data_IF_284481695165
#
_entry.id   IF_284481695165
#
_cell.length_a   1.000
_cell.length_b   1.000
_cell.length_c   1.000
_cell.angle_alpha   90.00
_cell.angle_beta   90.00
_cell.angle_gamma   90.00
#
_symmetry.space_group_name_H-M   'P 1'
#
loop_
_entity.id
_entity.type
_entity.pdbx_description
1 polymer ?
#
# COMPACT_ATOMS: atom_id res chain seq x y z
N UNK A 1 -49.16 27.36 -15.35
CA UNK A 1 -47.73 27.41 -16.05
C UNK A 1 -46.71 27.42 -14.62
N UNK A 2 -46.36 26.20 -14.22
CA UNK A 2 -45.38 26.25 -13.13
C UNK A 2 -43.94 26.18 -13.43
N UNK A 3 -43.28 27.51 -12.88
CA UNK A 3 -41.62 27.69 -12.59
C UNK A 3 -41.20 26.63 -11.75
N UNK A 4 -40.27 25.69 -12.10
CA UNK A 4 -39.48 24.73 -11.12
C UNK A 4 -38.18 25.67 -10.99
N UNK A 5 -38.04 25.83 -9.94
CA UNK A 5 -36.82 26.43 -9.39
C UNK A 5 -35.97 25.41 -8.82
N UNK A 6 -34.80 25.29 -9.48
CA UNK A 6 -33.76 24.44 -9.31
C UNK A 6 -33.05 24.77 -8.02
N UNK A 7 -33.21 24.08 -6.69
CA UNK A 7 -32.35 24.34 -6.05
C UNK A 7 -30.33 24.51 -6.28
N UNK A 8 -29.98 25.32 -6.42
CA UNK A 8 -28.04 25.16 -6.82
C UNK A 8 -27.60 24.39 -5.47
N UNK A 9 -27.57 23.18 -5.27
CA UNK A 9 -26.34 22.44 -4.45
C UNK A 9 -25.49 22.71 -4.30
N UNK A 10 -24.94 24.38 -3.15
CA UNK A 10 -23.81 24.29 -3.25
C UNK A 10 -22.59 23.56 -2.00
N UNK A 11 -21.92 22.98 -3.12
CA UNK A 11 -21.07 21.87 -2.23
C UNK A 11 -20.52 23.03 -2.01
N UNK A 12 -20.56 23.33 -0.62
CA UNK A 12 -19.50 23.89 0.92
C UNK A 12 -18.31 22.64 1.14
N UNK A 13 -17.28 22.76 -0.05
CA UNK A 13 -15.79 22.25 0.14
C UNK A 13 -15.55 23.01 1.40
N UNK A 14 -16.14 22.09 3.01
CA UNK A 14 -15.29 22.55 3.80
C UNK A 14 -14.12 22.49 3.43
N UNK A 15 -13.33 22.95 3.56
CA UNK A 15 -11.51 22.89 3.35
C UNK A 15 -11.37 23.40 4.54
N UNK A 16 -11.48 22.36 5.52
CA UNK A 16 -11.45 22.34 6.96
C UNK A 16 -9.53 23.17 6.35
N UNK A 17 -9.03 24.61 6.95
CA UNK A 17 -7.78 24.66 7.02
C UNK A 17 -7.11 23.67 8.08
N UNK A 18 -5.66 23.15 6.62
CA UNK A 18 -4.37 22.46 7.66
C UNK A 18 -3.91 22.55 8.47
N UNK A 19 -4.17 22.73 9.54
CA UNK A 19 -3.38 22.66 10.47
C UNK A 19 -1.87 22.57 9.59
N UNK A 20 -0.87 23.69 9.96
CA UNK A 20 0.25 22.82 9.79
C UNK A 20 1.15 22.76 10.79
N UNK A 21 0.86 21.59 11.22
CA UNK A 21 0.82 20.33 12.99
C UNK A 21 1.81 19.36 11.79
N UNK A 22 2.91 19.59 12.33
CA UNK A 22 3.58 18.32 11.82
C UNK A 22 3.20 17.03 12.27
N UNK A 23 3.24 16.24 11.29
CA UNK A 23 2.78 14.31 11.17
C UNK A 23 3.88 13.87 12.20
N UNK A 24 3.53 13.38 12.98
CA UNK A 24 4.87 12.67 14.16
C UNK A 24 3.75 11.48 14.48
N UNK A 25 3.96 10.43 14.27
CA UNK A 25 3.44 8.81 14.03
C UNK A 25 4.80 8.22 14.47
N UNK A 26 3.92 6.82 14.18
CA UNK A 26 4.66 5.31 14.13
C UNK A 26 4.22 4.48 13.49
N UNK A 27 4.80 3.39 13.13
CA UNK A 27 4.08 2.44 11.85
C UNK A 27 3.04 1.43 12.60
N UNK A 28 2.11 1.04 12.71
CA UNK A 28 0.71 0.33 13.62
C UNK A 28 0.75 -0.88 12.40
N UNK A 29 0.81 -1.75 12.90
CA UNK A 29 0.48 -3.44 11.96
C UNK A 29 -0.98 -4.14 12.88
N UNK A 30 -2.27 -4.38 11.84
CA UNK A 30 -3.11 -5.13 12.49
C UNK A 30 -3.26 -6.52 12.63
N UNK A 31 -4.32 -7.29 12.97
CA UNK A 31 -4.47 -8.80 12.88
C UNK A 31 -4.21 -9.63 11.81
N UNK A 32 -5.60 -8.96 11.11
CA UNK A 32 -5.80 -9.52 9.84
C UNK A 32 -6.14 -9.12 8.57
N UNK A 33 -5.50 -7.74 8.79
CA UNK A 33 -4.57 -6.89 7.81
C UNK A 33 -3.15 -7.26 7.65
N UNK A 34 -2.45 -8.02 8.10
CA UNK A 34 -0.87 -8.47 8.07
C UNK A 34 -1.06 -10.02 8.28
N UNK A 35 -2.18 -10.41 8.10
CA UNK A 35 -2.01 -12.08 7.99
C UNK A 35 -1.90 -12.62 6.68
N UNK A 36 -0.58 -13.48 6.62
CA UNK A 36 -0.06 -13.76 5.15
C UNK A 36 -1.07 -15.28 5.30
N UNK A 37 -0.83 -15.70 3.60
CA UNK A 37 -1.81 -16.79 3.10
C UNK A 37 -0.97 -17.85 4.30
N UNK A 38 0.24 -18.28 4.15
CA UNK A 38 0.90 -19.46 4.07
C UNK A 38 1.11 -19.99 5.78
N UNK A 39 0.74 -18.23 6.82
CA UNK A 39 0.89 -18.84 7.88
C UNK A 39 -0.04 -17.60 8.74
N UNK A 40 -0.38 -18.65 9.59
CA UNK A 40 -1.57 -18.24 11.29
C UNK A 40 -0.74 -17.10 12.06
N UNK A 41 -0.91 -15.96 12.38
CA UNK A 41 -0.39 -14.91 12.91
C UNK A 41 0.29 -15.90 14.65
N UNK A 42 1.62 -15.99 14.90
CA UNK A 42 2.08 -16.65 15.88
C UNK A 42 1.62 -15.86 17.05
N UNK A 43 0.17 -15.68 17.73
CA UNK A 43 0.16 -14.78 19.42
C UNK A 43 -1.51 -14.47 18.95
N UNK A 44 -2.02 -13.42 20.22
CA UNK A 44 -3.17 -13.12 20.32
C UNK A 44 -2.69 -11.26 20.52
N UNK A 45 -3.14 -10.74 19.74
CA UNK A 45 -2.84 -9.17 19.90
C UNK A 45 -3.56 -8.86 21.62
N UNK A 46 -2.93 -8.01 22.42
CA UNK A 46 -3.49 -7.38 23.95
C UNK A 46 -4.89 -7.31 23.26
N UNK A 47 -5.20 -7.07 24.75
CA UNK A 47 -6.92 -7.07 24.90
C UNK A 47 -6.65 -5.62 24.68
N UNK A 48 -7.83 -5.20 23.82
CA UNK A 48 -7.91 -3.26 23.63
C UNK A 48 -7.29 -2.67 22.46
N UNK A 49 -6.39 -3.73 21.94
CA UNK A 49 -5.02 -3.01 21.27
C UNK A 49 -5.31 -1.77 20.24
N UNK A 50 -5.82 -2.02 19.93
CA UNK A 50 -6.29 -0.57 19.16
C UNK A 50 -6.72 0.64 19.56
N UNK A 51 -7.63 0.44 20.46
CA UNK A 51 -8.18 1.62 21.50
C UNK A 51 -6.66 2.07 22.43
N UNK A 52 -6.06 0.88 22.82
CA UNK A 52 -5.11 0.98 23.54
C UNK A 52 -3.65 1.78 22.79
N UNK A 53 -3.47 1.59 21.42
CA UNK A 53 -2.71 2.03 21.06
C UNK A 53 -2.82 3.19 20.77
N UNK A 54 -4.14 3.56 19.80
CA UNK A 54 -4.36 4.94 19.50
C UNK A 54 -4.61 6.11 20.84
N UNK A 55 -4.85 5.92 21.80
CA UNK A 55 -4.98 6.68 23.24
C UNK A 55 -3.44 6.82 23.50
N UNK A 56 -2.78 6.07 23.72
CA UNK A 56 -1.17 6.17 23.77
C UNK A 56 -0.68 6.72 22.97
N UNK A 57 0.00 6.77 21.99
CA UNK A 57 -0.10 7.29 20.84
C UNK A 57 0.00 9.08 21.05
N UNK A 58 -1.76 8.80 21.33
CA UNK A 58 -2.06 10.18 21.43
C UNK A 58 -1.87 11.01 22.69
N UNK A 59 -1.73 10.34 23.93
CA UNK A 59 -1.35 10.75 24.94
C UNK A 59 0.30 11.25 24.98
N UNK A 60 1.52 10.33 24.24
CA UNK A 60 2.25 10.87 24.00
C UNK A 60 2.58 12.00 22.89
N UNK A 61 1.50 12.84 22.74
CA UNK A 61 1.25 14.16 21.72
C UNK A 61 2.12 13.98 20.00
N UNK A 62 1.87 12.15 19.69
CA UNK A 62 1.89 11.90 18.67
C UNK A 62 0.45 12.08 17.67
N UNK A 63 0.44 12.20 16.25
CA UNK A 63 -1.22 12.70 15.90
C UNK A 63 -1.16 11.45 14.52
N UNK A 64 -0.26 10.88 14.05
CA UNK A 64 0.03 9.74 12.96
C UNK A 64 0.01 8.51 12.96
N UNK A 65 -0.27 7.64 12.46
CA UNK A 65 0.59 6.29 11.91
C UNK A 65 -0.10 6.06 10.48
N UNK A 66 0.90 4.94 10.18
CA UNK A 66 1.16 4.63 8.63
C UNK A 66 1.00 3.01 9.31
N UNK A 67 -0.38 2.84 8.33
CA UNK A 67 -0.95 1.13 8.97
C UNK A 67 -0.60 0.42 8.26
N UNK A 68 -0.28 -0.76 8.27
CA UNK A 68 0.56 -1.70 7.35
C UNK A 68 -1.04 -2.91 7.15
N UNK A 69 -0.63 -3.32 5.69
CA UNK A 69 -1.63 -4.09 5.42
C UNK A 69 -1.16 -4.58 4.19
N UNK A 70 -1.57 -6.24 3.93
CA UNK A 70 -1.01 -6.94 2.37
C UNK A 70 -2.47 -7.46 2.18
N UNK A 71 -2.10 -7.51 1.02
CA UNK A 71 -2.68 -7.61 -0.61
C UNK A 71 -3.97 -9.23 -0.35
N UNK A 72 -2.01 -10.16 0.10
CA UNK A 72 -2.35 -11.69 0.47
C UNK A 72 -3.19 -11.52 2.12
N UNK A 73 -3.24 -10.94 2.90
CA UNK A 73 -4.00 -11.21 3.58
C UNK A 73 -5.70 -10.51 3.51
N UNK A 74 -5.75 -10.03 2.66
CA UNK A 74 -7.10 -9.30 2.27
C UNK A 74 -7.72 -10.91 1.67
N UNK A 75 -6.87 -11.47 0.27
CA UNK A 75 -7.39 -13.17 -0.22
C UNK A 75 -7.36 -13.98 1.48
N UNK A 76 -6.87 -13.76 2.48
CA UNK A 76 -7.17 -15.30 3.13
C UNK A 76 -8.15 -14.76 4.35
N UNK A 77 -8.56 -13.46 4.29
CA UNK A 77 -9.92 -13.34 5.25
C UNK A 77 -10.68 -12.00 5.04
N UNK A 78 -11.07 -12.22 4.14
CA UNK A 78 -11.55 -10.30 3.44
C UNK A 78 -12.49 -9.33 4.05
N UNK A 79 -13.58 -10.13 4.83
CA UNK A 79 -14.27 -9.58 5.87
C UNK A 79 -13.83 -9.20 6.73
N UNK A 80 -13.02 -10.21 7.71
CA UNK A 80 -11.90 -9.79 8.88
C UNK A 80 -11.45 -8.58 8.78
N UNK A 81 -10.24 -8.53 7.45
CA UNK A 81 -9.24 -7.62 6.76
C UNK A 81 -10.19 -5.96 6.97
N UNK A 82 -11.76 -6.24 6.14
CA UNK A 82 -12.05 -5.05 5.64
C UNK A 82 -12.99 -4.39 7.33
N UNK A 83 -13.41 -5.20 8.12
CA UNK A 83 -13.44 -5.15 9.12
C UNK A 83 -12.66 -4.46 10.24
N UNK A 84 -11.36 -4.72 10.05
CA UNK A 84 -10.41 -4.64 10.89
C UNK A 84 -10.20 -3.09 10.35
N UNK A 85 -9.96 -2.67 9.04
CA UNK A 85 -9.35 -1.59 8.67
C UNK A 85 -10.85 -0.57 9.15
N UNK A 86 -11.86 -0.76 9.06
CA UNK A 86 -12.97 -0.04 9.47
C UNK A 86 -13.09 0.45 10.94
N UNK A 87 -12.20 -0.70 12.22
CA UNK A 87 -12.08 -0.54 13.26
C UNK A 87 -11.18 0.89 14.22
N UNK A 88 -9.83 0.22 12.71
CA UNK A 88 -8.58 1.13 12.77
C UNK A 88 -9.43 2.83 12.58
N UNK A 89 -10.04 3.19 11.16
CA UNK A 89 -10.46 4.49 11.29
C UNK A 89 -11.27 4.92 12.10
N UNK A 90 -12.31 3.83 12.65
CA UNK A 90 -13.46 4.95 14.19
C UNK A 90 -12.00 5.07 15.38
N UNK A 91 -11.32 4.21 15.48
CA UNK A 91 -10.74 4.05 16.58
C UNK A 91 -9.38 5.19 16.63
N UNK A 92 -9.23 5.47 15.19
CA UNK A 92 -8.00 6.54 15.21
C UNK A 92 -8.81 7.98 14.88
N UNK A 93 -10.08 7.96 14.53
CA UNK A 93 -10.65 9.50 14.56
C UNK A 93 -11.42 9.78 16.00
N UNK A 94 -11.56 8.61 16.61
CA UNK A 94 -11.55 9.29 18.39
C UNK A 94 -10.67 9.60 18.79
N UNK A 95 -9.25 9.21 19.08
CA UNK A 95 -8.13 10.02 19.47
C UNK A 95 -7.69 11.02 18.57
N UNK A 96 -8.16 11.11 17.26
CA UNK A 96 -7.23 12.22 16.33
C UNK A 96 -5.93 12.20 15.59
N UNK A 97 -6.01 10.77 15.74
CA UNK A 97 -4.61 10.22 14.98
C UNK A 97 -5.02 9.90 13.37
N UNK A 98 -3.77 10.73 12.49
CA UNK A 98 -4.68 10.84 11.23
C UNK A 98 -3.70 9.34 10.77
N UNK A 99 -4.35 8.81 9.66
CA UNK A 99 -4.01 7.46 9.13
C UNK A 99 -3.39 7.30 7.71
N UNK A 100 -2.42 7.28 7.58
CA UNK A 100 -2.02 6.69 5.64
C UNK A 100 -1.74 5.42 6.29
N UNK A 101 -2.31 4.64 4.99
CA UNK A 101 -3.00 3.10 4.79
C UNK A 101 -1.80 2.44 3.62
N UNK A 102 -0.75 1.67 3.78
CA UNK A 102 0.27 1.00 3.47
C UNK A 102 -0.19 -0.37 2.75
N UNK A 103 0.00 -0.48 1.27
CA UNK A 103 0.00 -1.64 1.20
C UNK A 103 1.83 -2.53 0.54
N UNK A 104 2.09 -2.82 2.06
CA UNK A 104 2.85 -3.20 2.12
C UNK A 104 3.54 -4.73 1.45
N UNK A 105 4.65 -4.61 1.53
CA UNK A 105 5.27 -6.17 1.07
C UNK A 105 7.00 -6.31 1.87
N UNK A 106 6.88 -7.22 1.72
CA UNK A 106 8.34 -7.74 2.89
C UNK A 106 8.75 -9.29 1.93
N UNK A 107 10.20 -9.37 1.45
CA UNK A 107 10.11 -10.69 0.34
C UNK A 107 9.14 -11.00 -0.45
N UNK A 108 8.52 -10.07 -1.18
CA UNK A 108 7.24 -10.01 -2.00
C UNK A 108 6.21 -10.95 -1.98
N UNK A 109 6.07 -12.17 -0.95
CA UNK A 109 5.02 -13.00 -0.70
C UNK A 109 4.85 -14.06 0.01
N UNK A 110 4.16 -14.14 0.99
CA UNK A 110 4.68 -15.66 1.86
C UNK A 110 4.69 -17.20 0.89
N UNK A 111 4.72 -17.22 -0.50
CA UNK A 111 4.73 -18.13 -1.22
C UNK A 111 6.43 -18.04 -1.21
N UNK A 112 6.78 -17.01 -1.40
CA UNK A 112 8.28 -17.19 -2.14
C UNK A 112 9.39 -17.00 -0.87
N UNK A 113 8.18 -16.54 0.45
CA UNK A 113 9.41 -16.76 1.47
C UNK A 113 8.46 -17.24 2.59
N UNK A 114 8.18 -18.66 2.67
CA UNK A 114 7.10 -19.16 3.86
C UNK A 114 8.02 -18.91 5.53
N UNK A 115 8.75 -17.93 5.75
CA UNK A 115 9.35 -17.97 7.00
C UNK A 115 8.84 -16.82 7.65
N UNK A 116 9.52 -15.62 6.26
CA UNK A 116 9.32 -14.37 7.18
C UNK A 116 8.63 -13.60 5.46
N UNK A 117 8.14 -13.76 4.55
CA UNK A 117 7.44 -12.97 3.29
C UNK A 117 6.68 -12.80 3.41
N UNK A 118 5.80 -11.98 2.90
CA UNK A 118 4.38 -11.25 2.90
C UNK A 118 4.34 -9.68 1.67
N UNK A 119 3.14 -9.74 1.36
CA UNK A 119 2.22 -8.79 0.66
C UNK A 119 1.40 -9.11 -0.53
N UNK A 120 2.14 -10.03 -1.72
CA UNK A 120 1.10 -10.25 -2.63
C UNK A 120 0.42 -11.78 -2.67
N UNK A 121 -0.44 -11.89 -3.36
CA UNK A 121 -1.27 -13.04 -3.07
C UNK A 121 -0.94 -14.85 -4.12
N UNK A 122 -0.57 -15.42 -3.28
CA UNK A 122 -0.64 -17.03 -3.91
C UNK A 122 -1.01 -16.96 -5.14
N UNK A 123 -2.26 -16.28 -5.67
CA UNK A 123 -2.68 -16.78 -6.67
C UNK A 123 -1.48 -16.58 -7.77
N UNK A 124 -0.97 -15.46 -7.38
CA UNK A 124 0.00 -14.84 -8.84
C UNK A 124 1.12 -16.00 -9.21
N UNK A 125 1.32 -17.21 -8.07
CA UNK A 125 2.47 -17.89 -8.13
C UNK A 125 2.09 -19.58 -8.53
N UNK A 126 1.08 -19.83 -7.96
CA UNK A 126 0.87 -21.39 -7.50
C UNK A 126 0.72 -22.04 -9.29
N UNK A 127 -0.07 -21.24 -10.54
CA UNK A 127 -0.49 -21.50 -11.55
C UNK A 127 0.86 -21.71 -12.33
N UNK A 128 2.09 -20.65 -11.42
CA UNK A 128 3.57 -20.35 -12.57
C UNK A 128 4.66 -20.84 -11.96
N UNK A 129 4.68 -22.00 -10.85
CA UNK A 129 5.05 -22.74 -10.20
C UNK A 129 6.56 -22.99 -10.69
N UNK A 130 6.60 -23.48 -12.19
CA UNK A 130 7.87 -23.93 -12.59
C UNK A 130 8.44 -22.33 -12.72
N UNK A 131 8.22 -21.04 -13.20
CA UNK A 131 9.17 -20.34 -12.97
C UNK A 131 8.80 -19.17 -11.61
N UNK A 132 7.98 -19.55 -10.62
CA UNK A 132 7.89 -18.84 -9.30
C UNK A 132 7.63 -20.32 -8.83
N UNK A 133 8.78 -21.11 -8.19
CA UNK A 133 8.91 -22.11 -7.05
C UNK A 133 8.27 -21.78 -5.74
N UNK A 134 7.79 -22.27 -5.27
CA UNK A 134 7.46 -22.37 -3.52
C UNK A 134 8.62 -22.27 -2.84
N UNK A 135 9.16 -21.20 -1.85
CA UNK A 135 9.75 -21.16 -0.84
C UNK A 135 11.40 -20.60 -1.61
N UNK A 136 11.26 -20.15 -3.15
CA UNK A 136 12.60 -20.11 -3.23
C UNK A 136 13.03 -18.67 -3.35
N UNK A 137 12.88 -17.83 -2.44
CA UNK A 137 12.89 -16.54 -2.37
C UNK A 137 12.75 -15.62 -2.50
N UNK A 138 11.91 -14.52 -1.93
CA UNK A 138 11.86 -12.97 -2.62
C UNK A 138 12.37 -12.23 -2.11
N UNK A 139 13.65 -11.86 -1.58
CA UNK A 139 14.10 -10.90 -1.14
C UNK A 139 14.84 -10.52 -2.28
N UNK A 140 16.05 -9.25 -2.41
CA UNK A 140 16.43 -8.97 -3.78
C UNK A 140 17.49 -10.01 -4.41
N UNK A 141 18.22 -10.56 -3.25
CA UNK A 141 19.20 -11.48 -3.68
C UNK A 141 18.78 -13.05 -4.12
N UNK A 142 17.78 -13.20 -4.56
CA UNK A 142 17.12 -14.39 -5.07
C UNK A 142 17.03 -14.13 -6.33
N UNK A 143 17.34 -15.24 -7.23
CA UNK A 143 16.86 -15.03 -8.76
C UNK A 143 15.09 -15.25 -9.18
N UNK A 144 14.80 -15.87 -8.07
CA UNK A 144 13.34 -15.48 -8.26
C UNK A 144 12.34 -14.75 -8.02
N UNK A 145 13.53 -13.78 -7.17
CA UNK A 145 12.61 -12.42 -6.95
C UNK A 145 13.09 -11.64 -8.10
N UNK A 146 14.32 -11.66 -8.76
CA UNK A 146 14.67 -10.77 -9.86
C UNK A 146 13.74 -11.34 -11.34
N UNK A 147 13.29 -12.58 -11.12
CA UNK A 147 12.67 -12.87 -12.41
C UNK A 147 10.94 -12.08 -11.96
N UNK A 148 10.14 -12.28 -11.01
CA UNK A 148 9.05 -12.08 -10.80
C UNK A 148 8.84 -10.41 -10.74
N UNK A 149 9.76 -9.41 -10.01
CA UNK A 149 9.76 -7.97 -10.16
C UNK A 149 10.00 -7.47 -11.52
N UNK A 150 10.46 -8.42 -12.20
CA UNK A 150 10.89 -8.40 -13.68
C UNK A 150 9.42 -7.86 -14.38
N UNK A 151 8.80 -9.48 -14.41
CA UNK A 151 7.94 -9.75 -15.17
C UNK A 151 6.78 -8.73 -14.21
N UNK A 152 6.67 -8.60 -13.02
CA UNK A 152 5.56 -7.38 -12.28
C UNK A 152 5.55 -6.05 -13.46
N UNK A 153 6.55 -5.82 -13.16
CA UNK A 153 7.44 -4.18 -14.11
C UNK A 153 7.34 -4.34 -15.37
N UNK A 154 7.32 -5.45 -16.31
CA UNK A 154 6.90 -5.58 -17.39
C UNK A 154 5.50 -6.04 -17.80
N UNK A 155 4.23 -5.75 -16.09
CA UNK A 155 2.97 -6.16 -17.18
C UNK A 155 2.84 -7.36 -17.20
N UNK A 156 3.68 -8.45 -17.24
CA UNK A 156 3.65 -9.89 -17.25
C UNK A 156 2.86 -11.02 -16.45
N UNK A 157 3.19 -10.67 -15.04
CA UNK A 157 2.22 -11.34 -14.19
C UNK A 157 0.92 -11.35 -13.86
N UNK A 158 0.42 -12.21 -14.48
CA UNK A 158 -1.25 -12.56 -14.53
C UNK A 158 -1.64 -13.35 -13.58
N UNK A 159 -2.57 -13.37 -13.28
CA UNK A 159 -3.44 -14.60 -12.65
C UNK A 159 -4.12 -15.83 -13.52
N UNK A 160 -4.40 -16.91 -13.15
CA UNK A 160 -4.86 -18.23 -14.17
C UNK A 160 -6.18 -18.00 -14.72
N UNK A 161 -6.82 -16.75 -14.89
CA UNK A 161 -7.79 -16.13 -15.91
C UNK A 161 -6.92 -15.86 -17.01
N UNK A 162 -5.58 -14.89 -16.34
CA UNK A 162 -5.02 -14.28 -17.75
C UNK A 162 -5.24 -12.61 -17.47
N UNK A 163 -5.87 -12.37 -16.31
CA UNK A 163 -6.29 -10.91 -16.12
C UNK A 163 -4.94 -10.31 -15.08
N UNK A 164 -4.62 -9.14 -15.55
CA UNK A 164 -3.17 -8.38 -15.56
C UNK A 164 -2.96 -8.01 -13.73
N UNK A 165 -1.57 -8.50 -13.51
CA UNK A 165 -1.69 -8.22 -12.12
C UNK A 165 -1.76 -6.51 -11.72
N UNK A 166 -1.68 -5.56 -12.47
CA UNK A 166 -1.33 -4.17 -12.00
C UNK A 166 -3.53 -3.61 -12.12
N UNK A 167 -3.58 -3.86 -12.86
CA UNK A 167 -5.13 -4.31 -12.71
C UNK A 167 -6.08 -4.53 -11.68
N UNK A 168 -5.52 -6.08 -11.05
CA UNK A 168 -5.95 -6.80 -10.22
C UNK A 168 -5.41 -5.82 -8.59
N UNK A 169 -4.61 -5.69 -8.63
CA UNK A 169 -3.84 -4.58 -7.60
C UNK A 169 -4.92 -3.14 -7.29
N UNK A 170 -4.65 -2.85 -8.53
CA UNK A 170 -5.65 -1.40 -8.52
C UNK A 170 -7.35 -1.89 -8.27
N UNK A 171 -7.83 -2.78 -8.52
CA UNK A 171 -9.39 -3.40 -7.45
C UNK A 171 -9.04 -3.52 -6.63
N UNK A 172 -8.28 -4.24 -5.87
CA UNK A 172 -7.90 -4.24 -4.86
C UNK A 172 -7.56 -2.74 -3.48
N UNK A 173 -6.63 -1.91 -4.33
CA UNK A 173 -6.84 -0.63 -3.44
C UNK A 173 -7.83 0.01 -3.58
N UNK A 174 -8.70 0.59 -5.02
CA UNK A 174 -9.96 0.85 -4.41
C UNK A 174 -10.80 0.48 -4.15
N UNK A 175 -10.92 -0.81 -3.31
CA UNK A 175 -12.09 -1.63 -2.73
C UNK A 175 -11.42 -1.13 -1.09
N UNK A 176 -10.55 -0.81 -0.90
CA UNK A 176 -9.57 -0.09 0.26
C UNK A 176 -10.12 1.46 0.02
N UNK A 177 -9.73 2.26 -0.54
CA UNK A 177 -9.95 3.40 -0.94
C UNK A 177 -11.56 3.48 -0.75
N UNK A 178 -12.26 3.24 -1.30
CA UNK A 178 -14.03 2.69 -0.87
C UNK A 178 -14.55 2.72 0.38
N UNK A 179 -13.74 2.20 1.26
CA UNK A 179 -13.96 1.61 2.25
C UNK A 179 -13.29 3.07 3.82
N UNK A 180 -12.63 3.46 3.18
CA UNK A 180 -11.61 4.28 4.21
C UNK A 180 -11.76 5.88 3.83
N UNK A 181 -12.11 6.27 2.49
CA UNK A 181 -11.90 7.82 1.57
C UNK A 181 -12.85 8.66 2.45
N UNK A 182 -14.42 7.89 3.08
CA UNK A 182 -15.17 9.19 3.73
C UNK A 182 -15.05 9.35 5.63
N UNK A 183 -13.67 8.85 5.54
CA UNK A 183 -13.19 8.97 7.19
C UNK A 183 -12.64 10.28 7.08
N UNK A 184 -12.46 11.26 7.88
CA UNK A 184 -11.31 12.94 7.98
C UNK A 184 -10.35 12.29 8.39
N UNK A 185 -10.08 11.24 9.07
CA UNK A 185 -9.15 10.74 9.73
C UNK A 185 -8.02 9.71 8.99
N UNK A 186 -8.51 9.34 7.90
CA UNK A 186 -7.38 8.47 6.77
C UNK A 186 -6.93 10.03 5.90
N UNK A 187 -5.63 10.27 6.01
CA UNK A 187 -5.15 10.98 5.21
C UNK A 187 -4.52 10.62 3.74
N UNK A 188 -4.42 9.03 3.52
CA UNK A 188 -3.91 8.78 1.85
C UNK A 188 -3.44 7.77 2.30
N UNK A 189 -3.28 7.32 0.87
CA UNK A 189 -2.69 5.43 0.39
C UNK A 189 -0.85 5.44 0.24
N UNK A 190 -0.58 4.28 0.90
CA UNK A 190 0.69 4.03 0.04
C UNK A 190 0.71 2.58 -0.76
N UNK A 191 0.92 3.05 -2.23
CA UNK A 191 0.47 1.93 -3.29
C UNK A 191 1.00 0.85 -3.34
N UNK A 192 2.34 0.84 -2.88
CA UNK A 192 3.29 -0.26 -2.92
C UNK A 192 4.42 0.04 -2.11
N UNK A 193 4.57 -0.70 -1.08
CA UNK A 193 5.99 -0.38 -0.23
C UNK A 193 7.35 -1.02 -0.63
N UNK A 194 8.48 -0.18 -1.39
CA UNK A 194 9.52 -0.85 -0.98
C UNK A 194 9.73 -1.34 -2.53
N UNK A 195 9.23 -1.13 -3.81
CA UNK A 195 9.56 -2.11 -4.63
C UNK A 195 10.69 -2.28 -5.26
N UNK A 196 10.82 -3.51 -5.58
CA UNK A 196 12.10 -4.04 -5.94
C UNK A 196 12.85 -3.37 -7.42
N UNK A 197 13.85 -2.97 -7.19
CA UNK A 197 14.92 -2.82 -8.67
C UNK A 197 15.67 -3.87 -8.68
N UNK A 198 15.92 -4.14 -10.08
CA UNK A 198 16.89 -5.35 -10.48
C UNK A 198 17.47 -4.98 -11.79
N UNK A 199 17.32 -4.07 -12.42
CA UNK A 199 17.73 -3.18 -13.68
C UNK A 199 17.38 -2.25 -14.27
N UNK A 200 18.24 -1.31 -14.49
CA UNK A 200 18.49 0.03 -14.90
C UNK A 200 16.98 0.91 -16.09
N UNK A 201 16.63 -0.42 -16.87
CA UNK A 201 15.15 -0.36 -17.67
C UNK A 201 14.03 -0.23 -17.04
N UNK A 202 14.23 -0.98 -15.54
CA UNK A 202 12.97 -0.62 -14.79
C UNK A 202 12.49 0.22 -14.03
N UNK A 203 13.58 1.15 -13.65
CA UNK A 203 12.50 2.69 -13.19
C UNK A 203 11.83 3.59 -13.84
N UNK A 204 11.71 3.44 -15.78
CA UNK A 204 10.69 4.39 -15.98
C UNK A 204 9.71 3.40 -16.16
N UNK A 205 9.60 1.67 -16.16
CA UNK A 205 8.85 1.16 -15.62
C UNK A 205 7.26 1.06 -14.65
N UNK A 206 8.55 1.75 -13.20
CA UNK A 206 7.82 1.78 -11.84
C UNK A 206 7.31 3.03 -12.00
N UNK A 207 7.90 3.98 -12.76
CA UNK A 207 7.21 5.42 -12.84
C UNK A 207 5.51 5.04 -13.94
N UNK A 208 5.68 4.08 -14.69
CA UNK A 208 4.67 3.52 -15.27
C UNK A 208 3.31 3.11 -14.64
N UNK A 209 4.17 2.12 -13.67
CA UNK A 209 3.17 1.23 -12.56
C UNK A 209 2.50 2.43 -11.85
N UNK A 210 3.43 3.25 -11.25
CA UNK A 210 3.11 4.59 -10.24
C UNK A 210 1.28 5.47 -11.22
N UNK A 211 2.28 5.77 -12.21
CA UNK A 211 1.12 6.71 -13.11
C UNK A 211 -0.24 5.88 -13.06
N UNK A 212 -0.20 4.59 -13.57
CA UNK A 212 -0.97 3.74 -13.97
C UNK A 212 -2.14 3.43 -12.82
N UNK A 213 -1.56 2.94 -11.49
CA UNK A 213 -2.27 2.95 -10.31
C UNK A 213 -2.73 4.49 -9.91
N UNK A 214 -2.00 5.31 -9.59
CA UNK A 214 -2.41 7.06 -9.59
C UNK A 214 -3.75 7.37 -10.68
N UNK A 215 -4.01 7.56 -11.39
CA UNK A 215 -4.84 7.51 -12.34
C UNK A 215 -6.19 6.43 -11.59
N UNK A 216 -5.91 5.34 -12.04
CA UNK A 216 -6.84 4.46 -11.03
C UNK A 216 -7.43 5.36 -9.80
N UNK A 217 -6.59 5.37 -9.09
CA UNK A 217 -7.20 5.86 -7.44
C UNK A 217 -7.69 7.10 -7.60
N UNK A 218 -7.48 8.03 -8.59
CA UNK A 218 -7.91 9.55 -8.80
C UNK A 218 -9.32 9.32 -8.79
N UNK A 219 -10.15 8.36 -9.54
CA UNK A 219 -11.55 8.08 -9.92
C UNK A 219 -12.35 8.13 -8.25
N UNK A 220 -11.45 8.21 -7.54
CA UNK A 220 -12.15 7.24 -6.11
C UNK A 220 -12.28 8.56 -5.32
N UNK A 221 -10.55 8.88 -4.92
CA UNK A 221 -9.99 9.94 -3.49
C UNK A 221 -9.59 11.09 -4.22
N UNK A 222 -9.11 11.84 -3.56
CA UNK A 222 -8.46 13.12 -3.73
C UNK A 222 -7.11 13.31 -2.62
N UNK A 223 -7.63 11.99 -1.60
CA UNK A 223 -6.38 12.33 -0.86
C UNK A 223 -5.15 12.24 -1.08
N UNK A 224 -3.67 12.03 0.09
CA UNK A 224 -2.44 11.73 0.03
C UNK A 224 -2.24 10.13 -1.22
N UNK A 225 -1.42 10.42 -2.38
CA UNK A 225 -0.86 9.12 -2.49
C UNK A 225 0.76 8.77 -2.40
N UNK A 226 0.89 7.84 -1.91
CA UNK A 226 2.38 7.80 -1.22
C UNK A 226 2.98 6.98 -2.55
N UNK A 227 3.97 6.81 -3.01
CA UNK A 227 5.16 6.02 -3.81
C UNK A 227 6.06 6.32 -3.05
N UNK A 228 6.76 4.58 -3.00
CA UNK A 228 7.68 4.44 -2.22
C UNK A 228 9.14 4.40 -2.97
N UNK A 229 10.36 4.49 -1.97
CA UNK A 229 11.80 4.39 -2.54
C UNK A 229 11.75 3.21 -3.03
N UNK A 230 12.32 2.30 -4.07
CA UNK A 230 13.05 1.23 -4.05
C UNK A 230 13.94 0.54 -2.71
N UNK A 231 13.97 -0.56 -3.35
CA UNK A 231 15.49 -1.95 -2.53
C UNK A 231 15.59 -2.57 -3.80
N UNK A 232 16.87 -2.80 -3.54
CA UNK A 232 17.94 -2.53 -2.85
C UNK A 232 18.45 -0.57 -3.17
N UNK A 233 19.44 -0.26 -2.15
CA UNK A 233 19.18 0.69 -2.10
C UNK A 233 20.82 1.17 -2.05
N UNK A 234 21.59 0.27 -2.67
CA UNK A 234 23.18 0.28 -3.13
C UNK A 234 23.02 1.18 -4.37
N UNK A 235 23.94 2.32 -3.89
CA UNK A 235 24.73 3.16 -4.96
C UNK A 235 25.66 2.72 -6.23
N UNK A 236 26.07 1.44 -5.34
CA UNK A 236 27.36 0.90 -6.38
C UNK A 236 27.01 -0.43 -7.27
N UNK A 237 25.72 0.22 -7.54
CA UNK A 237 25.51 -1.43 -8.72
C UNK A 237 25.01 -1.46 -9.89
N UNK A 238 24.65 -2.16 -10.99
CA UNK A 238 24.30 -2.34 -12.22
C UNK A 238 23.32 -1.81 -12.40
N UNK A 239 22.62 -1.42 -11.39
CA UNK A 239 20.39 -1.11 -11.21
C UNK A 239 21.12 0.36 -11.30
N UNK A 240 22.17 1.28 -10.79
CA UNK A 240 22.07 2.45 -11.43
C UNK A 240 20.72 3.48 -10.33
N UNK A 241 21.57 3.15 -8.87
CA UNK A 241 20.49 3.62 -7.77
C UNK A 241 21.00 5.55 -7.85
N UNK A 242 20.68 6.17 -8.34
CA UNK A 242 20.97 7.47 -8.31
C UNK A 242 19.58 8.40 -8.29
N UNK A 243 19.73 9.78 -8.43
CA UNK A 243 18.72 10.75 -8.47
C UNK A 243 17.84 10.72 -9.64
N UNK A 244 18.29 10.68 -10.96
CA UNK A 244 18.46 10.62 -12.20
C UNK A 244 16.99 9.35 -12.36
N UNK A 245 17.39 8.58 -11.82
CA UNK A 245 16.68 7.22 -11.75
C UNK A 245 15.47 7.20 -10.83
N UNK A 246 15.42 7.67 -9.83
CA UNK A 246 14.87 7.92 -8.58
C UNK A 246 13.44 8.63 -9.49
N UNK A 247 13.56 9.57 -9.91
CA UNK A 247 12.67 11.03 -10.61
C UNK A 247 11.92 10.15 -11.54
N UNK A 248 12.87 9.10 -12.22
CA UNK A 248 12.17 8.51 -13.04
C UNK A 248 10.76 7.73 -12.84
N UNK A 249 10.64 7.20 -11.68
CA UNK A 249 9.48 6.52 -10.74
C UNK A 249 8.56 7.52 -10.52
N UNK A 250 8.24 8.74 -10.36
CA UNK A 250 7.57 9.69 -10.19
C UNK A 250 5.89 9.83 -10.90
N UNK A 251 4.66 9.24 -11.01
CA UNK A 251 3.59 9.28 -11.72
C UNK A 251 3.78 10.31 -12.49
N UNK A 252 2.77 10.49 -13.76
CA UNK A 252 2.62 11.28 -14.27
C UNK A 252 1.59 12.72 -13.53
N UNK A 253 0.43 11.98 -13.17
CA UNK A 253 -0.10 13.12 -12.59
C UNK A 253 0.47 12.92 -11.21
N UNK A 254 0.43 14.37 -10.56
CA UNK A 254 1.57 14.53 -9.33
C UNK A 254 0.26 15.34 -7.87
N UNK A 255 -0.93 15.07 -8.70
CA UNK A 255 -1.92 16.30 -7.45
C UNK A 255 -1.99 15.40 -5.80
N UNK A 256 -1.27 15.94 -5.33
CA UNK A 256 -1.15 15.38 -3.85
C UNK A 256 -1.01 13.78 -3.52
N UNK A 257 0.27 13.75 -4.74
CA UNK A 257 1.50 12.46 -4.52
C UNK A 257 2.66 12.86 -3.80
N UNK A 258 2.96 12.10 -2.83
CA UNK A 258 4.13 11.80 -2.21
C UNK A 258 5.12 11.18 -2.41
N UNK A 259 6.32 11.27 -2.59
CA UNK A 259 7.49 10.19 -2.25
C UNK A 259 7.82 9.66 -1.09
N UNK A 260 7.44 8.98 -0.52
CA UNK A 260 8.26 7.90 0.67
C UNK A 260 9.58 7.65 0.44
N UNK A 261 10.50 8.19 1.37
CA UNK A 261 12.02 7.37 1.47
C UNK A 261 12.03 6.63 2.85
N UNK A 262 12.15 5.43 2.52
CA UNK A 262 12.70 5.19 3.68
C UNK A 262 14.32 4.69 3.53
N UNK A 263 15.32 5.00 4.90
CA UNK A 263 16.45 5.19 4.85
C UNK A 263 16.43 3.83 5.65
N UNK A 264 16.46 2.45 5.82
CA UNK A 264 16.72 1.32 6.45
C UNK A 264 18.56 2.02 6.80
N UNK A 265 18.75 1.72 8.00
CA UNK A 265 20.16 1.86 8.90
C UNK A 265 20.62 0.64 8.84
#
# INVERSE_FOLDING_TARGET
>A
MFTIKNPFISTISAQESESNTPLIGVNLRGYYTTMSEERDFRGSLPKNYYEDSFRLISEAGMNHVRYLFFWEAYIKHPNKFINELITVAQTADKYGIKVLYDNHQFHTSSWLNNQRGNGFPFFFFEHNNSTYPYNSGGSPKYQTAQIWWTDWWNRSVKDASGSDGWTLLADFLKTIVTTLDAYPITIGYEILSEPQVHNIDQWEKIGNFNTFITIELRTLTQKTIAYSMNIPIELDTPRGVNAENLAKMAPADRTNVVFKITVYG
#
